data_IF_682728322882
#
_entry.id   IF_682728322882
#
_cell.length_a   1.000
_cell.length_b   1.000
_cell.length_c   1.000
_cell.angle_alpha   90.00
_cell.angle_beta   90.00
_cell.angle_gamma   90.00
#
_symmetry.space_group_name_H-M   'P 1'
#
loop_
_entity.id
_entity.type
_entity.pdbx_description
1 polymer ?
#
# COMPACT_ATOMS: atom_id res chain seq x y z
N UNK A 1 -13.22 0.66 31.73
CA UNK A 1 -13.50 1.71 31.11
C UNK A 1 -14.09 2.15 32.96
N UNK A 2 -13.82 3.44 33.68
CA UNK A 2 -14.86 3.66 34.40
C UNK A 2 -16.30 4.33 34.01
N UNK A 3 -17.30 3.79 34.26
CA UNK A 3 -18.94 3.96 33.87
C UNK A 3 -18.85 4.99 33.97
N UNK A 4 -18.51 6.02 35.22
CA UNK A 4 -18.74 7.59 35.40
C UNK A 4 -18.23 8.64 33.98
N UNK A 5 -17.01 7.73 33.58
CA UNK A 5 -16.19 8.57 32.58
C UNK A 5 -16.79 8.58 31.26
N UNK A 6 -17.59 7.38 30.96
CA UNK A 6 -18.25 6.82 29.97
C UNK A 6 -19.23 7.34 29.87
N UNK A 7 -20.16 8.03 30.68
CA UNK A 7 -21.72 8.65 30.97
C UNK A 7 -21.41 9.87 30.88
N UNK A 8 -20.48 10.27 31.27
CA UNK A 8 -19.89 11.91 31.06
C UNK A 8 -19.63 11.97 29.71
N UNK A 9 -19.13 11.30 28.86
CA UNK A 9 -18.13 11.86 27.34
C UNK A 9 -19.93 11.77 26.69
N UNK A 10 -20.53 10.62 26.87
CA UNK A 10 -22.49 10.48 26.44
C UNK A 10 -23.06 11.50 26.46
N UNK A 11 -22.79 11.85 27.33
CA UNK A 11 -23.92 13.28 28.19
C UNK A 11 -23.06 14.66 27.09
N UNK A 12 -22.02 14.91 26.85
CA UNK A 12 -21.34 16.04 26.40
C UNK A 12 -21.54 15.98 24.67
N UNK A 13 -21.52 14.54 24.05
CA UNK A 13 -22.17 14.38 22.77
C UNK A 13 -23.39 14.39 22.36
N UNK A 14 -24.11 14.02 23.59
CA UNK A 14 -25.21 14.47 23.10
C UNK A 14 -25.76 15.72 23.38
N UNK A 15 -25.41 16.63 23.91
CA UNK A 15 -25.43 18.02 24.31
C UNK A 15 -24.77 19.28 23.42
N UNK A 16 -23.87 18.49 22.43
CA UNK A 16 -23.26 19.09 21.43
C UNK A 16 -21.70 20.00 21.72
N UNK A 17 -21.96 19.82 22.61
CA UNK A 17 -20.55 20.53 23.46
C UNK A 17 -19.69 19.68 23.27
N UNK A 18 -19.11 18.71 22.03
CA UNK A 18 -17.97 18.71 21.83
C UNK A 18 -18.42 18.78 20.22
N UNK A 19 -18.06 19.61 19.40
CA UNK A 19 -17.44 19.12 17.71
C UNK A 19 -16.39 18.08 17.77
N UNK A 20 -16.58 17.49 16.92
CA UNK A 20 -15.23 16.81 16.33
C UNK A 20 -15.07 17.33 15.41
N UNK A 21 -14.73 18.37 15.08
CA UNK A 21 -14.08 18.81 12.90
C UNK A 21 -12.94 17.87 13.04
N UNK A 22 -12.98 17.66 11.76
CA UNK A 22 -11.47 16.92 11.28
C UNK A 22 -10.31 17.50 11.48
N UNK A 23 -10.27 18.69 11.94
CA UNK A 23 -9.03 19.56 11.58
C UNK A 23 -8.86 20.47 12.23
N UNK A 24 -9.16 20.57 13.95
CA UNK A 24 -8.25 21.78 15.05
C UNK A 24 -9.67 21.45 15.81
N UNK A 25 -8.88 21.38 17.08
CA UNK A 25 -10.36 21.75 18.72
C UNK A 25 -9.48 23.45 18.63
N UNK A 26 -10.56 24.67 18.25
CA UNK A 26 -10.33 25.63 18.26
C UNK A 26 -11.11 25.87 19.95
N UNK A 27 -10.42 25.97 20.23
CA UNK A 27 -11.35 26.44 22.19
C UNK A 27 -11.60 28.09 21.84
N UNK A 28 -12.90 28.93 22.05
CA UNK A 28 -13.28 29.94 21.76
C UNK A 28 -12.43 30.58 23.24
N UNK A 29 -11.93 31.77 23.37
CA UNK A 29 -11.36 31.95 24.75
C UNK A 29 -12.76 32.91 25.33
N UNK A 30 -12.84 32.75 26.51
CA UNK A 30 -13.05 33.17 28.24
C UNK A 30 -13.86 32.30 28.51
N UNK A 31 -13.79 30.67 28.81
CA UNK A 31 -14.04 30.29 30.16
C UNK A 31 -13.26 29.36 30.77
N UNK A 32 -12.50 29.80 32.19
CA UNK A 32 -12.32 29.32 32.65
C UNK A 32 -12.15 27.47 32.71
N UNK A 33 -11.51 26.33 31.65
CA UNK A 33 -12.15 25.32 32.12
C UNK A 33 -11.70 24.82 33.06
N UNK A 34 -12.17 24.02 33.89
CA UNK A 34 -11.81 23.07 34.93
C UNK A 34 -10.78 22.26 34.74
N UNK A 35 -9.55 22.57 35.27
CA UNK A 35 -8.41 21.35 35.51
C UNK A 35 -9.12 20.41 34.62
N UNK A 36 -9.82 19.53 35.61
CA UNK A 36 -10.32 17.75 34.98
C UNK A 36 -10.86 18.14 33.47
N UNK A 37 -11.41 19.00 33.00
CA UNK A 37 -12.05 19.13 31.78
C UNK A 37 -10.48 19.19 30.75
N UNK A 38 -9.62 19.83 31.15
CA UNK A 38 -8.36 19.95 29.99
C UNK A 38 -7.98 18.40 30.03
N UNK A 39 -7.48 17.30 31.44
CA UNK A 39 -7.11 16.31 31.54
C UNK A 39 -7.98 15.46 30.52
N UNK A 40 -8.99 15.47 30.67
CA UNK A 40 -10.12 14.16 29.72
C UNK A 40 -9.56 14.51 28.52
N UNK A 41 -9.68 16.30 27.91
CA UNK A 41 -9.34 16.21 26.75
C UNK A 41 -8.18 15.99 25.97
N UNK A 42 -6.96 16.40 26.83
CA UNK A 42 -5.45 16.02 26.53
C UNK A 42 -5.55 14.48 26.18
N UNK A 43 -6.18 13.58 27.06
CA UNK A 43 -6.41 11.83 27.10
C UNK A 43 -7.21 11.32 25.77
N UNK A 44 -8.04 12.02 25.90
CA UNK A 44 -8.88 11.93 24.22
C UNK A 44 -8.42 12.11 23.51
N UNK A 45 -7.44 13.33 22.98
CA UNK A 45 -6.56 13.34 21.96
C UNK A 45 -5.42 11.94 21.79
N UNK A 46 -4.78 11.59 23.10
CA UNK A 46 -3.90 11.13 23.19
C UNK A 46 -4.46 9.54 22.46
N UNK A 47 -5.35 9.24 22.98
CA UNK A 47 -6.27 7.87 23.09
C UNK A 47 -6.82 7.90 21.19
N UNK A 48 -7.08 8.80 20.50
CA UNK A 48 -7.19 9.14 18.92
C UNK A 48 -5.87 9.18 18.39
N UNK A 49 -4.94 9.60 18.43
CA UNK A 49 -3.55 9.58 18.78
C UNK A 49 -3.16 8.01 18.31
N UNK A 50 -3.24 7.60 19.50
CA UNK A 50 -3.06 5.94 19.28
C UNK A 50 -3.83 5.16 18.41
N UNK A 51 -4.93 5.69 18.51
CA UNK A 51 -6.41 4.67 17.22
C UNK A 51 -5.72 5.05 16.22
N UNK A 52 -5.53 6.12 15.56
CA UNK A 52 -4.90 6.75 14.06
C UNK A 52 -3.95 6.03 13.90
N UNK A 53 -3.01 5.79 14.93
CA UNK A 53 -1.38 5.37 14.86
C UNK A 53 -1.58 4.00 14.48
N UNK A 54 -2.41 3.39 15.70
CA UNK A 54 -2.53 1.54 15.28
C UNK A 54 -3.39 1.31 13.50
N UNK A 55 -4.27 2.29 13.08
CA UNK A 55 -4.79 2.31 12.01
C UNK A 55 -4.20 2.35 11.08
N UNK A 56 -3.72 3.13 10.64
CA UNK A 56 -2.50 3.60 10.45
C UNK A 56 -1.36 2.39 9.91
N UNK A 57 -1.14 1.63 10.90
CA UNK A 57 -0.31 0.17 10.71
C UNK A 57 -0.94 -0.83 10.72
N UNK A 58 -2.23 -0.54 10.74
CA UNK A 58 -2.95 -1.86 10.22
C UNK A 58 -3.08 -1.82 8.37
N UNK A 59 -2.98 -1.10 8.09
CA UNK A 59 -3.19 -0.21 6.81
C UNK A 59 -1.59 -0.48 6.09
N UNK A 60 -0.64 -1.27 6.60
CA UNK A 60 0.61 -1.77 5.90
C UNK A 60 1.07 -2.81 5.79
N UNK A 61 1.65 -3.43 5.22
CA UNK A 61 2.77 -5.22 5.33
C UNK A 61 3.55 -4.62 6.51
N UNK A 62 3.75 -5.39 6.98
CA UNK A 62 4.74 -5.31 8.41
C UNK A 62 5.88 -5.70 6.97
N UNK A 63 6.35 -6.30 6.66
CA UNK A 63 7.77 -6.49 5.64
C UNK A 63 8.30 -5.64 5.08
N UNK A 64 7.45 -4.99 4.66
CA UNK A 64 7.53 -4.56 2.71
C UNK A 64 7.78 -2.75 3.72
N UNK A 65 6.57 -2.39 4.19
CA UNK A 65 6.06 -1.34 5.16
C UNK A 65 5.01 -0.62 3.70
N UNK A 66 4.53 -0.89 2.55
CA UNK A 66 4.20 -0.97 1.63
C UNK A 66 2.56 -0.97 2.37
N UNK A 67 1.45 -0.52 1.74
CA UNK A 67 -0.28 -0.30 1.83
C UNK A 67 -0.38 -2.18 1.44
N UNK A 68 -0.74 -2.86 2.34
CA UNK A 68 -1.16 -3.93 2.52
C UNK A 68 -2.06 -4.03 1.74
N UNK A 69 -2.71 -5.44 1.14
CA UNK A 69 -4.13 -5.87 0.15
C UNK A 69 -5.09 -5.10 0.11
N UNK A 70 -5.32 -4.63 1.51
CA UNK A 70 -7.22 -3.61 1.37
C UNK A 70 -6.91 -2.84 1.21
N UNK A 71 -6.24 -2.05 2.23
CA UNK A 71 -5.73 -0.44 1.52
C UNK A 71 -5.35 0.01 0.36
N UNK A 72 -4.32 -0.93 -0.55
CA UNK A 72 -3.83 -0.82 -1.90
C UNK A 72 -5.11 -0.59 -2.57
N UNK A 73 -5.54 -1.49 -2.94
CA UNK A 73 -6.89 -2.44 -4.06
C UNK A 73 -8.23 -1.43 -3.58
N UNK A 74 -8.72 -0.64 -2.20
CA UNK A 74 -9.27 0.04 -1.73
C UNK A 74 -9.04 1.42 -2.77
N UNK A 75 -7.61 1.94 -2.82
CA UNK A 75 -7.37 3.28 -2.44
C UNK A 75 -7.24 3.45 -4.36
N UNK A 76 -6.41 2.10 -5.09
CA UNK A 76 -6.31 2.26 -6.46
C UNK A 76 -7.79 2.49 -7.54
N UNK A 77 -8.31 1.03 -6.60
CA UNK A 77 -9.69 1.82 -6.81
C UNK A 77 -10.95 2.78 -7.09
N UNK A 78 -10.23 3.41 -6.25
CA UNK A 78 -10.57 4.79 -5.52
C UNK A 78 -10.16 5.77 -7.18
N UNK A 79 -9.14 5.66 -7.53
CA UNK A 79 -8.20 6.15 -8.11
C UNK A 79 -8.23 5.97 -9.31
N UNK A 80 -8.74 4.81 -9.63
CA UNK A 80 -9.35 4.57 -11.46
C UNK A 80 -10.23 5.07 -11.52
N UNK A 81 -11.76 5.38 -10.87
CA UNK A 81 -13.46 6.16 -10.90
C UNK A 81 -12.48 7.72 -11.99
N UNK A 82 -11.55 8.18 -11.55
CA UNK A 82 -11.29 9.49 -12.17
C UNK A 82 -9.92 9.62 -13.08
N UNK A 83 -8.85 8.64 -12.96
CA UNK A 83 -8.05 8.49 -13.68
C UNK A 83 -8.17 7.21 -14.46
N UNK A 84 -7.75 7.25 -15.70
CA UNK A 84 -7.01 6.64 -16.73
C UNK A 84 -5.62 5.99 -16.31
N UNK A 85 -4.90 5.02 -16.50
CA UNK A 85 -3.22 4.66 -16.72
C UNK A 85 -3.38 3.41 -16.64
N UNK A 86 -2.17 2.64 -15.95
CA UNK A 86 -1.83 1.02 -16.19
C UNK A 86 -1.93 0.38 -15.06
N UNK A 87 -2.62 -0.42 -14.96
CA UNK A 87 -2.49 -0.94 -13.97
C UNK A 87 -1.67 -2.85 -14.06
N UNK A 88 -0.59 -2.79 -12.85
CA UNK A 88 0.43 -3.54 -12.80
C UNK A 88 0.63 -4.75 -12.01
N UNK A 89 0.70 -5.90 -12.46
CA UNK A 89 0.22 -7.27 -11.30
C UNK A 89 1.95 -7.81 -11.19
N UNK A 90 2.90 -7.82 -10.26
CA UNK A 90 3.83 -8.06 -10.54
C UNK A 90 4.10 -9.68 -9.29
N UNK A 91 4.98 -9.91 -9.80
CA UNK A 91 5.59 -11.42 -8.92
C UNK A 91 6.68 -11.66 -8.92
N UNK A 92 7.14 -11.75 -7.40
CA UNK A 92 8.52 -12.13 -7.20
C UNK A 92 8.63 -13.81 -7.52
N UNK A 93 9.79 -13.81 -8.80
CA UNK A 93 9.91 -15.30 -9.18
C UNK A 93 11.42 -16.10 -7.86
N UNK A 94 10.66 -17.25 -7.88
CA UNK A 94 11.77 -18.28 -7.57
C UNK A 94 11.82 -18.09 -6.00
N UNK A 95 10.71 -17.17 -5.44
CA UNK A 95 11.07 -17.11 -3.66
C UNK A 95 10.87 -18.64 -3.05
N UNK A 96 10.38 -19.13 -3.58
CA UNK A 96 10.14 -20.94 -2.87
C UNK A 96 11.55 -21.30 -2.76
N UNK A 97 12.27 -21.35 -3.75
CA UNK A 97 13.35 -21.82 -3.85
C UNK A 97 14.55 -21.00 -3.24
N UNK A 98 14.99 -19.87 -2.85
CA UNK A 98 15.69 -19.11 -2.29
C UNK A 98 15.25 -19.35 -1.12
N UNK A 99 14.13 -19.89 -0.69
CA UNK A 99 13.43 -19.89 1.22
C UNK A 99 14.02 -21.29 1.36
N UNK A 100 13.89 -22.32 0.21
CA UNK A 100 14.49 -23.68 0.58
C UNK A 100 15.84 -23.55 0.49
N UNK A 101 16.51 -23.12 -0.16
CA UNK A 101 18.21 -23.21 0.20
C UNK A 101 18.86 -22.46 1.01
N UNK A 102 18.26 -20.97 1.15
CA UNK A 102 18.41 -19.96 2.29
C UNK A 102 18.10 -19.47 3.43
N UNK A 103 16.64 -20.47 3.63
CA UNK A 103 15.80 -20.17 4.63
C UNK A 103 14.64 -18.75 4.16
N UNK A 104 14.09 -18.76 5.11
CA UNK A 104 12.98 -18.06 5.01
C UNK A 104 13.04 -16.09 5.14
N UNK A 105 14.32 -16.33 6.47
CA UNK A 105 15.14 -14.72 5.90
C UNK A 105 15.46 -14.64 4.91
N UNK A 106 16.33 -15.15 4.16
CA UNK A 106 16.83 -14.88 2.71
C UNK A 106 15.30 -14.16 1.89
N UNK A 107 14.15 -14.86 1.64
CA UNK A 107 13.12 -14.76 0.92
C UNK A 107 12.40 -13.17 1.88
N UNK A 108 12.61 -13.03 3.16
CA UNK A 108 12.18 -12.00 3.81
C UNK A 108 12.96 -10.98 2.89
N UNK A 109 14.20 -10.56 2.69
CA UNK A 109 15.35 -9.53 2.46
C UNK A 109 14.81 -9.60 0.33
N UNK A 110 14.71 -10.52 0.32
CA UNK A 110 14.09 -10.30 -1.11
C UNK A 110 12.96 -9.58 -1.76
N UNK A 111 11.99 -9.58 -0.65
CA UNK A 111 10.55 -9.27 -0.73
C UNK A 111 11.02 -7.63 -0.35
N UNK A 112 11.74 -7.30 1.06
CA UNK A 112 12.07 -6.19 1.50
C UNK A 112 12.75 -5.32 0.18
N UNK A 113 14.09 -5.88 -0.26
CA UNK A 113 14.44 -5.29 -1.43
C UNK A 113 13.36 -4.65 -2.73
N UNK A 114 12.41 -5.38 -3.17
CA UNK A 114 11.34 -5.05 -4.22
C UNK A 114 10.40 -3.91 -3.68
N UNK A 115 10.00 -4.32 -2.20
CA UNK A 115 9.19 -3.19 -1.33
C UNK A 115 9.55 -1.89 -1.71
N UNK A 116 11.20 -1.64 -0.88
CA UNK A 116 11.74 -0.70 -0.61
C UNK A 116 12.22 -0.10 -2.28
N UNK A 117 12.23 -0.99 -3.21
CA UNK A 117 12.73 -0.39 -4.62
C UNK A 117 11.24 0.52 -4.86
N UNK A 118 9.92 0.13 -4.69
CA UNK A 118 8.64 0.14 -5.57
C UNK A 118 8.57 1.30 -4.44
N UNK A 119 8.79 1.74 -3.22
CA UNK A 119 8.37 2.64 -2.84
C UNK A 119 9.50 4.19 -3.22
N UNK A 120 10.49 3.83 -3.57
CA UNK A 120 10.75 4.85 -4.85
C UNK A 120 10.17 5.51 -5.84
N UNK A 121 8.81 4.79 -5.81
CA UNK A 121 8.14 5.17 -7.07
C UNK A 121 6.50 5.70 -6.30
N UNK A 122 6.46 5.85 -5.26
CA UNK A 122 5.54 6.53 -4.30
C UNK A 122 4.89 7.67 -4.58
N UNK A 123 5.62 8.54 -5.89
CA UNK A 123 5.38 9.76 -5.95
C UNK A 123 4.63 9.98 -6.99
N UNK A 124 4.94 8.71 -7.88
CA UNK A 124 4.33 8.71 -9.26
C UNK A 124 3.30 7.40 -9.32
N UNK A 125 3.24 6.62 -8.75
CA UNK A 125 2.77 5.53 -8.83
C UNK A 125 1.85 5.05 -7.27
N UNK A 126 0.45 4.76 -7.08
CA UNK A 126 0.33 3.87 -6.05
C UNK A 126 0.30 1.89 -5.80
N UNK A 127 1.53 2.01 -4.86
CA UNK A 127 2.16 0.94 -4.60
C UNK A 127 1.52 0.26 -3.66
N UNK A 128 1.42 -1.62 -3.44
CA UNK A 128 1.04 -2.51 -2.18
C UNK A 128 1.46 -3.68 -2.30
N UNK A 129 1.72 -4.39 -1.50
CA UNK A 129 2.05 -5.80 -1.64
C UNK A 129 0.09 -6.87 -0.82
N UNK A 130 0.08 -7.38 -2.04
CA UNK A 130 -1.22 -8.07 -1.94
C UNK A 130 -0.87 -9.54 -1.03
N UNK A 131 0.28 -10.06 -0.74
CA UNK A 131 0.39 -11.29 -0.01
C UNK A 131 1.73 -12.03 -0.71
N UNK A 132 2.44 -12.50 0.56
CA UNK A 132 3.52 -13.92 -0.21
C UNK A 132 4.35 -12.91 -1.11
N UNK A 133 4.23 -13.44 -2.63
CA UNK A 133 5.39 -12.62 -3.38
C UNK A 133 4.61 -11.89 -4.25
N UNK A 134 3.47 -11.48 -3.95
CA UNK A 134 2.65 -10.57 -5.09
C UNK A 134 3.07 -9.05 -4.75
N UNK A 135 2.71 -8.18 -5.48
CA UNK A 135 2.67 -6.85 -5.42
C UNK A 135 1.42 -6.24 -6.37
N UNK A 136 1.11 -4.80 -6.42
CA UNK A 136 0.24 -4.49 -7.40
C UNK A 136 0.51 -3.02 -7.37
N UNK A 137 0.61 -2.35 -8.66
CA UNK A 137 1.36 -1.10 -8.79
C UNK A 137 0.37 -0.76 -9.79
N UNK A 138 -0.45 0.95 -9.53
CA UNK A 138 -1.63 1.89 -10.44
C UNK A 138 -0.29 3.06 -11.12
N UNK A 139 -0.26 3.36 -11.69
CA UNK A 139 0.34 4.59 -12.27
C UNK A 139 -0.81 5.32 -13.10
N UNK A 140 -1.35 6.33 -12.39
CA UNK A 140 -2.58 7.05 -12.88
C UNK A 140 -2.00 8.09 -14.08
N UNK A 141 -2.78 8.08 -15.07
CA UNK A 141 -2.45 8.94 -16.66
C UNK A 141 -1.24 8.63 -16.94
N UNK A 142 -0.49 7.68 -17.16
CA UNK A 142 0.28 6.55 -17.75
C UNK A 142 -0.24 6.05 -19.11
N UNK A 143 0.62 6.65 -20.16
CA UNK A 143 0.39 6.32 -20.96
C UNK A 143 1.69 4.59 -21.63
N UNK A 144 1.51 4.23 -22.60
CA UNK A 144 2.00 2.66 -22.75
C UNK A 144 3.73 2.64 -22.85
N UNK A 145 4.20 4.06 -23.11
CA UNK A 145 5.67 4.30 -23.02
C UNK A 145 6.20 5.13 -21.68
N UNK A 146 5.43 5.69 -20.94
CA UNK A 146 5.87 5.96 -19.82
C UNK A 146 5.88 4.80 -18.64
N UNK A 147 5.00 4.49 -19.09
CA UNK A 147 4.70 2.53 -17.78
C UNK A 147 5.86 2.12 -18.14
N UNK A 148 6.35 1.55 -19.29
CA UNK A 148 7.69 1.17 -20.07
C UNK A 148 9.10 1.53 -19.32
N UNK A 149 9.12 2.45 -19.29
CA UNK A 149 10.00 3.14 -19.22
C UNK A 149 10.69 2.83 -17.37
N UNK A 150 8.85 3.29 -16.78
CA UNK A 150 8.98 3.06 -14.84
C UNK A 150 9.15 1.67 -14.81
N UNK A 151 8.57 0.12 -15.74
CA UNK A 151 9.27 -1.35 -15.67
C UNK A 151 10.14 -1.18 -15.63
N UNK A 152 10.80 -0.74 -17.09
CA UNK A 152 12.16 -1.22 -16.94
C UNK A 152 13.19 -0.67 -16.16
N UNK A 153 12.92 0.35 -15.65
CA UNK A 153 13.76 1.34 -14.53
C UNK A 153 13.74 0.24 -13.71
N UNK A 154 12.20 -0.17 -12.83
CA UNK A 154 12.42 -0.89 -11.64
C UNK A 154 13.43 -2.28 -11.60
N UNK A 155 12.73 -3.40 -13.17
CA UNK A 155 13.51 -4.25 -12.90
C UNK A 155 15.38 -4.24 -13.17
N UNK A 156 15.26 -3.18 -14.08
CA UNK A 156 16.95 -2.91 -13.69
C UNK A 156 17.75 -2.73 -12.49
N UNK A 157 16.98 -1.81 -11.70
CA UNK A 157 17.56 -1.37 -10.94
C UNK A 157 17.09 -2.78 -9.38
N UNK A 158 16.23 -3.67 -9.68
CA UNK A 158 16.03 -4.99 -9.00
C UNK A 158 17.34 -6.01 -9.14
N UNK A 159 17.40 -5.60 -10.33
CA UNK A 159 18.28 -6.93 -10.84
C UNK A 159 20.08 -6.43 -10.54
N UNK A 160 20.35 -5.08 -10.16
CA UNK A 160 21.55 -4.73 -9.58
C UNK A 160 22.02 -4.71 -8.02
N UNK A 161 20.54 -4.75 -7.51
CA UNK A 161 20.46 -4.53 -5.98
C UNK A 161 21.29 -6.20 -5.52
N UNK A 162 20.17 -6.50 -6.12
CA UNK A 162 20.39 -8.70 -6.01
C UNK A 162 21.33 -8.76 -6.10
N UNK A 163 22.49 -8.04 -7.14
CA UNK A 163 23.31 -8.81 -6.92
C UNK A 163 24.84 -8.60 -6.20
N UNK A 164 24.15 -7.54 -5.27
CA UNK A 164 25.38 -7.78 -3.77
C UNK A 164 24.81 -8.56 -3.06
N UNK A 165 23.84 -9.30 -3.13
CA UNK A 165 23.64 -10.13 -1.65
C UNK A 165 23.39 -11.86 -2.33
N UNK A 166 24.39 -12.47 -2.62
CA UNK A 166 24.37 -13.66 -3.78
C UNK A 166 23.68 -14.76 -3.67
N UNK A 167 22.86 -14.98 -1.93
CA UNK A 167 21.69 -15.99 -1.51
C UNK A 167 20.56 -15.38 -2.65
N UNK A 168 20.05 -14.13 -3.32
CA UNK A 168 19.37 -13.30 -3.59
C UNK A 168 19.55 -13.83 -4.93
N UNK A 169 20.28 -14.22 -6.11
CA UNK A 169 20.95 -14.37 -7.48
C UNK A 169 19.51 -14.78 -8.19
N UNK A 170 18.92 -16.37 -7.42
CA UNK A 170 18.21 -16.50 -7.71
C UNK A 170 16.54 -15.78 -8.14
N UNK A 171 16.28 -14.86 -7.56
CA UNK A 171 15.22 -13.92 -7.18
C UNK A 171 15.17 -13.42 -9.04
N UNK A 172 14.15 -13.05 -9.39
CA UNK A 172 13.25 -12.34 -10.44
C UNK A 172 12.35 -11.95 -10.30
N UNK A 173 11.27 -10.62 -11.20
CA UNK A 173 10.42 -10.40 -11.04
C UNK A 173 9.82 -10.70 -12.57
N UNK A 174 8.33 -11.05 -12.39
CA UNK A 174 7.69 -11.20 -13.52
C UNK A 174 6.32 -10.30 -13.06
N UNK A 175 6.12 -10.02 -14.35
CA UNK A 175 4.68 -8.46 -14.08
C UNK A 175 4.02 -8.72 -15.46
N UNK A 176 2.78 -8.90 -15.58
CA UNK A 176 1.72 -8.51 -16.13
C UNK A 176 1.33 -6.98 -15.76
N UNK A 177 0.88 -6.23 -17.32
CA UNK A 177 -0.08 -5.18 -17.26
C UNK A 177 -1.15 -4.83 -18.24
N UNK A 178 -1.82 -4.02 -17.94
CA UNK A 178 -2.98 -3.84 -18.49
C UNK A 178 -3.34 -2.03 -18.47
N UNK A 179 -3.50 -1.44 -19.68
CA UNK A 179 -3.96 0.20 -19.78
C UNK A 179 -5.65 -0.11 -19.56
N UNK A 180 -6.08 0.74 -18.42
CA UNK A 180 -7.37 0.90 -17.68
C UNK A 180 -7.91 2.47 -18.08
N UNK A 181 -8.93 2.56 -18.72
CA UNK A 181 -9.79 3.46 -19.11
C UNK A 181 -10.29 3.88 -17.80
N UNK A 182 -10.76 5.51 -18.02
CA UNK A 182 -11.43 6.12 -16.37
C UNK A 182 -12.58 5.35 -16.24
N UNK A 183 -13.10 4.94 -15.24
CA UNK A 183 -14.04 3.86 -14.80
C UNK A 183 -14.07 2.37 -14.99
N UNK A 184 -13.38 2.22 -15.63
CA UNK A 184 -13.18 0.21 -15.34
C UNK A 184 -13.31 -0.16 -14.64
N UNK A 185 -13.52 -0.86 -14.63
CA UNK A 185 -13.61 -2.05 -13.05
C UNK A 185 -12.65 -2.43 -12.65
N UNK A 186 -12.23 -2.38 -11.26
CA UNK A 186 -10.75 -2.82 -10.78
C UNK A 186 -10.77 -4.43 -11.17
N UNK A 187 -11.63 -5.39 -10.80
CA UNK A 187 -11.82 -6.43 -10.83
C UNK A 187 -11.39 -7.29 -12.29
N UNK A 188 -11.89 -6.46 -13.36
CA UNK A 188 -12.11 -6.55 -14.74
C UNK A 188 -10.59 -6.48 -15.30
N UNK A 189 -9.73 -4.90 -14.75
CA UNK A 189 -8.05 -4.92 -14.97
C UNK A 189 -7.47 -5.71 -14.22
N UNK A 190 -7.72 -6.07 -13.23
CA UNK A 190 -6.62 -6.88 -12.13
C UNK A 190 -6.60 -8.43 -12.73
N UNK A 191 -8.08 -9.09 -13.28
CA UNK A 191 -7.87 -9.93 -14.17
C UNK A 191 -6.65 -10.44 -15.64
N UNK A 192 -7.00 -9.15 -15.79
CA UNK A 192 -6.41 -8.79 -17.34
C UNK A 192 -4.98 -8.48 -17.04
N UNK A 193 -5.06 -7.97 -16.18
CA UNK A 193 -3.60 -7.49 -15.73
C UNK A 193 -2.69 -8.80 -15.08
N UNK A 194 -3.43 -9.91 -14.46
CA UNK A 194 -3.10 -11.15 -14.00
C UNK A 194 -2.42 -12.16 -15.26
N UNK A 195 -3.87 -12.43 -16.23
CA UNK A 195 -3.59 -13.20 -17.33
C UNK A 195 -2.11 -12.50 -17.97
N UNK A 196 -2.03 -10.85 -18.08
CA UNK A 196 -0.70 -10.83 -18.76
C UNK A 196 0.94 -11.37 -17.86
N UNK A 197 0.35 -11.31 -16.32
CA UNK A 197 1.63 -11.80 -15.44
C UNK A 197 1.80 -13.51 -16.12
N UNK A 198 0.73 -14.38 -16.28
CA UNK A 198 0.74 -15.74 -16.53
C UNK A 198 1.38 -16.01 -17.69
N UNK A 199 1.01 -15.26 -18.41
CA UNK A 199 1.83 -14.99 -19.98
C UNK A 199 3.16 -15.16 -19.73
N UNK A 200 3.35 -14.44 -19.16
CA UNK A 200 4.84 -14.07 -18.74
C UNK A 200 5.53 -15.21 -18.10
N UNK A 201 5.01 -15.71 -16.87
CA UNK A 201 5.46 -17.03 -16.62
C UNK A 201 5.59 -18.31 -17.04
N UNK A 202 5.02 -18.22 -17.83
CA UNK A 202 5.16 -19.74 -19.07
C UNK A 202 6.11 -19.78 -19.53
N UNK A 203 6.85 -18.68 -20.14
CA UNK A 203 7.31 -17.94 -21.33
C UNK A 203 8.92 -17.70 -21.00
N UNK A 204 9.38 -17.86 -19.85
CA UNK A 204 10.55 -18.06 -19.42
C UNK A 204 10.84 -17.03 -18.02
N UNK A 205 9.64 -16.25 -17.27
CA UNK A 205 9.62 -15.38 -16.66
C UNK A 205 10.53 -13.91 -16.60
N UNK A 206 11.48 -13.37 -15.82
CA UNK A 206 12.17 -12.42 -15.79
C UNK A 206 11.49 -11.24 -16.44
N UNK A 207 10.67 -11.17 -16.82
CA UNK A 207 9.75 -10.07 -18.09
C UNK A 207 8.70 -9.56 -17.42
N UNK A 208 7.79 -8.59 -18.45
CA UNK A 208 6.71 -7.61 -18.61
C UNK A 208 5.96 -8.12 -19.96
N UNK A 209 4.71 -8.31 -19.63
CA UNK A 209 3.69 -8.43 -20.73
C UNK A 209 2.78 -7.25 -20.90
N UNK A 210 2.17 -6.52 -21.48
CA UNK A 210 0.76 -5.81 -21.75
C UNK A 210 0.14 -7.51 -21.75
N UNK A 211 -1.51 -7.27 -21.50
CA UNK A 211 -2.44 -7.71 -21.97
C UNK A 211 -2.81 -7.14 -23.14
N UNK A 212 -2.79 -8.25 -24.20
CA UNK A 212 -3.25 -7.53 -25.05
C UNK A 212 -5.10 -7.34 -25.50
N UNK A 213 -5.49 -6.44 -26.08
CA UNK A 213 -6.95 -6.23 -26.18
C UNK A 213 -7.49 -7.14 -26.93
#
# INVERSE_FOLDING_TARGET
FDPEITDIFLKLLREDRIHVKEDHLSITENTQIPEAEIEMSQFISDIMSTIRTQKAKENLDFLTGLPNRNKGEQAIAQLMKHHSGCLVFMDMDNLKTINDIYGHKAGDRVLKLLGNLLLEYSSECLVCRLGGNEFLLFMPNADQNSITEVITAIFKKFNTRKEQDPELHAASISAGLYMCNIGDSFDECYTKADKALYFVKQNGKSDFSFHEK
#
